data_IF_060968501283
#
_entry.id   IF_060968501283
#
_cell.length_a   1.000
_cell.length_b   1.000
_cell.length_c   1.000
_cell.angle_alpha   90.00
_cell.angle_beta   90.00
_cell.angle_gamma   90.00
#
_symmetry.space_group_name_H-M   'P 1'
#
loop_
_entity.id
_entity.type
_entity.pdbx_description
1 polymer ?
#
# COMPACT_ATOMS: atom_id res chain seq x y z
N UNK A 1 2.68 33.97 -11.71
CA UNK A 1 2.75 32.99 -11.18
C UNK A 1 2.53 32.88 -9.88
N UNK A 2 1.48 32.51 -9.12
CA UNK A 2 1.29 32.86 -7.95
C UNK A 2 1.00 31.49 -7.27
N UNK A 3 1.13 30.27 -7.53
CA UNK A 3 1.01 28.96 -6.71
C UNK A 3 0.78 27.40 -6.58
N UNK A 4 1.56 26.87 -6.18
CA UNK A 4 1.69 25.48 -6.69
C UNK A 4 1.33 24.36 -5.93
N UNK A 5 -0.04 23.76 -5.58
CA UNK A 5 -0.79 24.53 -5.33
C UNK A 5 -0.67 25.21 -4.06
N UNK A 6 -0.93 26.11 -3.31
CA UNK A 6 -0.23 27.19 -2.16
C UNK A 6 -0.55 26.08 -0.69
N UNK A 7 0.27 25.25 0.00
CA UNK A 7 1.47 25.10 -1.03
C UNK A 7 1.41 23.28 -0.51
N UNK A 8 0.97 22.15 -1.08
CA UNK A 8 1.18 20.79 -0.91
C UNK A 8 -0.35 20.90 0.35
N UNK A 9 -1.39 21.38 0.45
CA UNK A 9 -2.30 22.23 1.10
C UNK A 9 -2.05 21.42 2.48
N UNK A 10 -1.45 22.34 3.41
CA UNK A 10 0.06 22.77 3.72
C UNK A 10 0.91 22.02 4.40
N UNK A 11 1.90 21.29 3.32
CA UNK A 11 2.13 19.42 3.81
C UNK A 11 1.36 18.67 4.50
N UNK A 12 -0.38 19.23 3.96
CA UNK A 12 -1.15 18.11 3.92
C UNK A 12 -1.58 18.27 5.81
N UNK A 13 -2.28 19.61 6.44
CA UNK A 13 -0.93 20.05 7.61
C UNK A 13 -0.65 19.52 8.46
N UNK A 14 0.76 19.78 9.07
CA UNK A 14 1.49 18.78 10.11
C UNK A 14 1.05 17.60 10.21
N UNK A 15 0.87 16.93 8.63
CA UNK A 15 1.27 15.41 8.50
C UNK A 15 0.01 14.22 9.42
N UNK A 16 -1.31 15.33 9.46
CA UNK A 16 -2.54 14.56 10.13
C UNK A 16 -3.30 13.59 9.53
N UNK A 17 -2.95 13.58 8.16
CA UNK A 17 -4.03 12.99 7.11
C UNK A 17 -2.66 11.77 6.58
N UNK A 18 -3.13 10.99 6.23
CA UNK A 18 -2.44 9.68 5.35
C UNK A 18 -2.95 9.73 4.15
N UNK A 19 -1.76 10.10 2.84
CA UNK A 19 -2.34 10.13 1.48
C UNK A 19 -2.64 8.31 0.56
N UNK A 20 -3.69 8.56 -0.01
CA UNK A 20 -3.26 7.24 -0.94
C UNK A 20 -2.41 6.87 -1.26
N UNK A 21 -1.88 5.97 -1.61
CA UNK A 21 -0.26 5.37 -2.24
C UNK A 21 -1.04 5.83 -4.10
N UNK A 22 0.03 5.66 -5.06
CA UNK A 22 -0.32 6.08 -6.83
C UNK A 22 -1.41 5.51 -6.98
N UNK A 23 -1.33 4.34 -7.17
CA UNK A 23 -2.78 3.00 -7.40
C UNK A 23 -4.18 2.95 -7.22
N UNK A 24 -4.22 3.83 -5.92
CA UNK A 24 -5.45 3.87 -5.73
C UNK A 24 -6.09 4.67 -5.88
N UNK A 25 -7.85 4.67 -6.58
CA UNK A 25 -8.62 5.42 -6.76
C UNK A 25 -8.62 6.28 -5.86
N UNK A 26 -8.40 8.18 -6.36
CA UNK A 26 -8.40 9.06 -5.69
C UNK A 26 -9.84 9.87 -6.32
N UNK A 27 -10.39 9.84 -7.53
CA UNK A 27 -11.13 10.28 -8.18
C UNK A 27 -12.35 10.57 -7.21
N UNK A 28 -12.56 9.42 -6.50
CA UNK A 28 -13.86 9.01 -5.50
C UNK A 28 -13.55 9.46 -4.23
N UNK A 29 -13.02 10.25 -3.65
CA UNK A 29 -12.48 10.95 -2.00
C UNK A 29 -13.05 12.06 -2.38
N UNK A 30 -14.07 12.72 -1.49
CA UNK A 30 -14.32 13.86 -1.37
C UNK A 30 -13.53 15.09 -1.10
N UNK A 31 -12.32 14.89 -0.29
CA UNK A 31 -11.68 15.92 0.01
C UNK A 31 -10.38 16.09 -1.05
N UNK A 32 -10.40 16.95 -0.84
CA UNK A 32 -9.16 17.15 -2.95
C UNK A 32 -8.00 16.78 -1.99
N UNK A 33 -7.77 17.40 -0.71
CA UNK A 33 -5.98 16.73 0.01
C UNK A 33 -5.60 14.91 -0.65
N UNK A 34 -6.81 14.70 -0.86
CA UNK A 34 -6.60 12.84 -0.89
C UNK A 34 -6.64 12.98 -2.43
N UNK A 35 -6.82 13.95 -3.16
CA UNK A 35 -6.98 13.84 -4.68
C UNK A 35 -5.19 14.16 -5.10
N UNK A 36 -4.79 14.24 -4.11
CA UNK A 36 -3.14 15.03 -4.74
C UNK A 36 -1.98 13.42 -5.42
N UNK A 37 -2.11 13.63 -6.51
CA UNK A 37 -1.79 12.55 -7.70
C UNK A 37 -0.31 12.11 -6.83
N UNK A 38 0.67 12.79 -6.73
CA UNK A 38 2.36 12.62 -6.20
C UNK A 38 2.32 13.32 -4.86
N UNK A 39 3.23 12.48 -4.15
CA UNK A 39 3.94 12.59 -2.83
C UNK A 39 4.74 14.33 -2.47
N UNK A 40 4.25 14.50 -1.58
CA UNK A 40 4.81 16.07 -1.46
C UNK A 40 6.08 15.98 -0.90
N UNK A 41 6.92 16.77 -1.13
CA UNK A 41 8.23 16.49 -0.73
C UNK A 41 8.14 16.64 1.11
N UNK A 42 7.54 17.67 1.40
CA UNK A 42 7.15 18.49 2.44
C UNK A 42 6.32 16.91 3.50
N UNK A 43 5.51 16.35 2.73
CA UNK A 43 4.62 15.32 3.79
C UNK A 43 5.69 14.04 4.28
N UNK A 44 6.54 13.99 3.05
CA UNK A 44 7.29 12.39 2.36
C UNK A 44 8.19 12.44 3.88
N UNK A 45 8.62 13.49 4.19
CA UNK A 45 9.54 13.99 5.79
C UNK A 45 8.83 13.33 6.98
N UNK A 46 7.66 14.37 7.30
CA UNK A 46 6.82 14.27 8.31
C UNK A 46 6.19 13.21 8.27
N UNK A 47 5.54 11.66 7.51
CA UNK A 47 4.81 10.59 7.71
C UNK A 47 5.75 9.75 8.60
N UNK A 48 6.64 9.56 8.88
CA UNK A 48 7.80 8.73 9.52
C UNK A 48 7.28 8.36 11.30
N UNK A 49 6.74 8.97 11.73
CA UNK A 49 5.72 8.56 12.93
C UNK A 49 4.26 8.03 12.66
N UNK A 50 3.68 8.38 11.80
CA UNK A 50 2.25 7.96 12.16
C UNK A 50 1.75 6.74 10.36
N UNK A 51 0.73 6.31 10.53
CA UNK A 51 0.48 6.08 11.54
C UNK A 51 0.41 5.64 12.87
N UNK A 52 -0.04 6.31 14.30
CA UNK A 52 0.89 6.07 15.24
C UNK A 52 0.97 4.37 15.46
N UNK A 53 1.34 3.49 16.28
CA UNK A 53 1.13 2.39 16.59
C UNK A 53 -0.18 1.72 17.85
N UNK A 54 -0.82 1.41 16.93
CA UNK A 54 -2.45 0.67 17.95
C UNK A 54 -2.22 -0.66 18.76
N UNK A 55 -2.24 0.03 19.78
CA UNK A 55 -2.21 -1.22 21.10
C UNK A 55 -3.07 -2.26 20.43
N UNK A 56 -3.21 -3.11 20.72
CA UNK A 56 -3.47 -4.27 20.15
C UNK A 56 -5.00 -4.87 21.53
N UNK A 57 -5.94 -4.09 21.50
CA UNK A 57 -7.42 -4.21 22.48
C UNK A 57 -8.06 -5.84 22.74
N UNK A 58 -8.43 -6.90 21.31
CA UNK A 58 -8.70 -7.93 21.25
C UNK A 58 -7.73 -9.21 21.66
N UNK A 59 -8.18 -10.58 21.69
CA UNK A 59 -7.17 -11.65 22.13
C UNK A 59 -6.29 -11.66 20.67
N UNK A 60 -7.66 -11.80 19.36
CA UNK A 60 -7.66 -11.97 18.33
C UNK A 60 -5.98 -11.14 17.54
N UNK A 61 -6.31 -9.53 18.18
CA UNK A 61 -5.52 -8.46 17.71
C UNK A 61 -4.16 -8.87 18.56
N UNK A 62 -3.77 -9.60 19.83
CA UNK A 62 -2.22 -9.92 20.49
C UNK A 62 -2.03 -10.62 19.70
N UNK A 63 -2.81 -12.00 19.48
CA UNK A 63 -2.18 -12.78 18.53
C UNK A 63 -1.14 -12.59 17.30
N UNK A 64 -2.39 -11.51 16.03
CA UNK A 64 -1.71 -10.76 15.25
C UNK A 64 -1.01 -10.10 15.22
N UNK A 65 -0.84 -9.24 16.28
CA UNK A 65 0.29 -8.29 16.89
C UNK A 65 1.48 -9.40 16.98
N UNK A 66 1.55 -9.84 17.69
CA UNK A 66 2.78 -11.36 18.12
C UNK A 66 2.76 -11.75 16.69
N UNK A 67 2.33 -12.19 15.87
CA UNK A 67 2.60 -12.84 14.41
C UNK A 67 3.36 -11.87 13.60
N UNK A 68 2.91 -10.68 13.75
CA UNK A 68 3.37 -9.71 12.93
C UNK A 68 5.03 -9.57 13.35
N UNK A 69 5.29 -9.68 14.58
CA UNK A 69 6.41 -9.00 15.29
C UNK A 69 7.41 -9.95 14.96
N UNK A 70 6.41 -11.70 14.90
CA UNK A 70 7.44 -12.79 15.17
C UNK A 70 8.31 -13.31 13.57
N UNK A 71 7.11 -12.86 12.46
CA UNK A 71 7.51 -12.79 11.30
C UNK A 71 8.72 -12.03 10.78
N UNK A 72 8.20 -10.63 10.98
CA UNK A 72 9.29 -9.68 10.72
C UNK A 72 10.53 -10.30 11.88
N UNK A 73 10.95 -10.81 13.14
CA UNK A 73 11.62 -10.64 13.90
C UNK A 73 12.40 -11.96 13.26
N UNK A 74 11.91 -13.12 12.79
CA UNK A 74 12.23 -14.19 11.65
C UNK A 74 12.98 -13.95 10.23
N UNK A 75 12.22 -13.08 9.53
CA UNK A 75 12.88 -12.03 8.44
C UNK A 75 14.63 -11.82 8.99
N UNK A 76 14.20 -10.63 9.94
CA UNK A 76 15.49 -10.12 10.49
C UNK A 76 16.87 -10.57 10.70
N UNK A 77 16.50 -11.71 11.29
CA UNK A 77 17.38 -12.99 12.00
C UNK A 77 17.95 -13.67 11.15
N UNK A 78 16.98 -13.99 9.93
CA UNK A 78 17.55 -15.26 8.87
C UNK A 78 17.99 -14.61 7.87
N UNK A 79 18.03 -13.52 7.34
CA UNK A 79 18.76 -12.75 6.38
C UNK A 79 20.05 -12.65 6.43
N UNK A 80 20.71 -11.88 7.92
CA UNK A 80 21.57 -12.56 7.91
C UNK A 80 22.45 -13.72 7.40
N UNK A 81 22.01 -14.42 8.51
CA UNK A 81 22.15 -16.20 8.21
C UNK A 81 22.58 -16.97 7.03
N UNK A 82 21.03 -16.51 6.07
CA UNK A 82 21.09 -17.03 4.66
C UNK A 82 21.33 -16.31 3.38
N UNK A 83 21.48 -15.18 3.90
CA UNK A 83 21.92 -14.19 2.70
C UNK A 83 23.47 -13.41 2.97
N UNK A 84 23.61 -13.61 4.08
CA UNK A 84 25.01 -12.93 4.89
C UNK A 84 24.97 -11.98 5.11
N UNK A 85 26.00 -11.48 6.16
CA UNK A 85 26.40 -10.57 6.84
C UNK A 85 26.79 -8.58 6.13
N UNK A 86 27.02 -8.81 4.70
CA UNK A 86 27.21 -7.49 3.71
C UNK A 86 25.49 -6.89 3.21
N UNK A 87 25.82 -5.27 3.43
CA UNK A 87 24.26 -4.43 2.51
C UNK A 87 23.29 -4.85 3.22
N UNK A 88 23.16 -5.64 4.50
CA UNK A 88 21.14 -6.13 5.15
C UNK A 88 20.56 -5.43 4.94
N UNK A 89 20.58 -3.77 4.84
CA UNK A 89 19.20 -3.72 4.42
C UNK A 89 18.48 -3.63 2.91
N UNK A 90 19.11 -3.45 1.73
CA UNK A 90 18.50 -4.12 0.51
C UNK A 90 18.51 -5.48 0.81
N UNK A 91 18.85 -6.28 1.20
CA UNK A 91 18.52 -8.13 1.35
C UNK A 91 16.93 -8.18 2.35
N UNK A 92 17.03 -7.69 3.35
CA UNK A 92 15.70 -7.57 4.24
C UNK A 92 14.67 -7.37 3.64
N UNK A 93 14.85 -5.32 2.55
CA UNK A 93 13.68 -4.73 1.96
C UNK A 93 13.59 -6.04 0.63
N UNK A 94 14.22 -6.52 -0.02
CA UNK A 94 13.67 -7.22 -0.85
C UNK A 94 12.89 -8.88 -0.48
N UNK A 95 13.50 -8.79 0.49
CA UNK A 95 12.81 -10.53 1.08
C UNK A 95 11.35 -10.01 2.08
N UNK A 96 11.16 -8.83 2.51
CA UNK A 96 9.73 -8.25 2.88
C UNK A 96 9.04 -7.71 1.43
N UNK A 97 9.49 -6.90 0.64
CA UNK A 97 8.79 -6.59 -0.57
C UNK A 97 8.27 -7.98 -1.57
N UNK A 98 8.91 -9.22 -1.51
CA UNK A 98 8.51 -10.05 -2.31
C UNK A 98 7.23 -11.12 -2.00
N UNK A 99 7.05 -10.63 -0.36
CA UNK A 99 5.85 -11.50 0.62
C UNK A 99 4.88 -10.38 0.72
N UNK A 100 5.12 -9.47 0.71
CA UNK A 100 4.35 -8.04 0.89
C UNK A 100 3.01 -7.95 -0.08
N UNK A 101 3.26 -8.23 -1.33
CA UNK A 101 2.23 -8.35 -2.59
C UNK A 101 1.16 -9.76 -1.53
N UNK A 102 1.11 -10.59 -1.36
CA UNK A 102 0.51 -11.67 -0.54
C UNK A 102 -0.50 -11.63 -0.22
N UNK A 103 -0.57 -10.96 1.05
CA UNK A 103 -2.27 -10.25 1.59
C UNK A 103 -3.32 -9.49 0.44
N UNK A 104 -2.50 -9.01 -0.65
CA UNK A 104 -3.50 -8.27 -1.57
C UNK A 104 -3.63 -8.83 -2.32
N UNK A 105 -3.25 -9.94 -3.11
CA UNK A 105 -3.63 -10.64 -4.08
C UNK A 105 -4.91 -11.76 -3.55
N UNK A 106 -4.56 -12.51 -1.89
CA UNK A 106 -5.49 -13.27 -1.62
C UNK A 106 -6.69 -13.03 -1.39
N UNK A 107 -6.79 -11.65 -0.76
CA UNK A 107 -7.44 -10.61 -0.45
C UNK A 107 -8.72 -10.25 -1.66
N UNK A 108 -7.92 -9.44 -2.75
CA UNK A 108 -8.43 -9.69 -4.20
C UNK A 108 -9.54 -11.00 -4.91
N UNK A 109 -8.46 -11.97 -4.60
CA UNK A 109 -9.17 -13.34 -5.01
C UNK A 109 -10.47 -13.95 -4.29
N UNK A 110 -9.86 -14.04 -3.43
CA UNK A 110 -11.14 -14.28 -2.36
C UNK A 110 -12.41 -13.43 -2.33
N UNK A 111 -12.26 -12.28 -2.42
CA UNK A 111 -13.37 -11.13 -3.15
C UNK A 111 -14.18 -11.31 -3.82
N UNK A 112 -13.49 -11.55 -4.98
CA UNK A 112 -13.80 -12.12 -6.82
C UNK A 112 -14.89 -13.05 -6.78
N UNK A 113 -13.81 -13.92 -5.85
CA UNK A 113 -14.43 -15.58 -6.06
C UNK A 113 -16.01 -15.42 -5.20
N UNK A 114 -16.18 -14.98 -3.93
CA UNK A 114 -17.29 -14.79 -2.97
C UNK A 114 -18.45 -13.53 -4.25
N UNK A 115 -18.10 -12.29 -4.96
CA UNK A 115 -18.64 -11.68 -5.63
C UNK A 115 -19.29 -12.68 -7.09
N UNK A 116 -18.43 -13.71 -7.63
CA UNK A 116 -19.82 -14.54 -8.54
C UNK A 116 -20.21 -15.80 -7.66
N UNK A 117 -19.97 -16.18 -6.58
CA UNK A 117 -20.50 -16.97 -6.02
C UNK A 117 -22.02 -16.37 -5.42
N UNK A 118 -22.43 -15.28 -4.63
CA UNK A 118 -23.03 -14.14 -4.58
C UNK A 118 -23.67 -13.36 -5.27
N UNK A 119 -23.03 -12.99 -5.95
CA UNK A 119 -23.63 -12.14 -7.32
C UNK A 119 -23.65 -10.73 -6.48
N UNK A 120 -23.15 -10.74 -5.51
CA UNK A 120 -22.96 -9.08 -4.81
C UNK A 120 -22.29 -8.56 -5.25
N UNK A 121 -22.13 -7.06 -5.63
CA UNK A 121 -21.50 -6.27 -6.25
C UNK A 121 -20.41 -6.08 -4.81
N UNK A 122 -18.88 -6.13 -5.55
CA UNK A 122 -17.99 -6.20 -4.56
C UNK A 122 -17.75 -4.71 -3.87
N UNK A 123 -18.14 -3.65 -4.37
CA UNK A 123 -18.25 -2.37 -3.80
C UNK A 123 -16.90 -2.42 -3.87
N UNK A 124 -16.25 -2.66 -4.81
CA UNK A 124 -14.57 -1.79 -4.96
C UNK A 124 -13.54 -2.37 -4.81
N UNK A 125 -13.73 -3.31 -3.61
CA UNK A 125 -12.39 -3.58 -2.63
C UNK A 125 -11.42 -4.37 -3.00
N UNK A 126 -11.91 -5.18 -4.36
CA UNK A 126 -11.01 -5.73 -5.08
C UNK A 126 -10.38 -5.37 -6.08
N UNK A 127 -10.73 -3.90 -6.48
CA UNK A 127 -9.79 -2.84 -7.08
C UNK A 127 -8.95 -2.13 -5.65
N UNK A 128 -9.30 -2.08 -4.49
CA UNK A 128 -8.41 -1.80 -3.84
C UNK A 128 -7.29 -2.46 -3.01
N UNK A 129 -7.81 -4.22 -3.33
CA UNK A 129 -6.51 -4.97 -2.69
C UNK A 129 -5.89 -5.51 -3.92
N UNK A 130 -6.12 -5.09 -5.40
CA UNK A 130 -5.24 -5.36 -6.44
C UNK A 130 -4.56 -4.18 -6.13
N UNK A 131 -4.81 -2.75 -6.16
CA UNK A 131 -4.06 -1.74 -6.34
C UNK A 131 -2.86 -1.89 -4.98
N UNK A 132 -3.28 -2.56 -4.00
CA UNK A 132 -1.92 -2.16 -2.89
C UNK A 132 -1.28 -3.30 -2.76
N UNK A 133 -1.43 -4.46 -3.79
CA UNK A 133 -0.69 -5.77 -4.06
C UNK A 133 0.39 -5.11 -5.13
N UNK A 134 0.09 -4.70 -6.16
CA UNK A 134 0.55 -3.67 -7.01
C UNK A 134 1.68 -2.65 -6.77
N UNK A 135 1.11 -2.46 -5.65
CA UNK A 135 1.95 -1.06 -4.39
C UNK A 135 3.23 -1.94 -3.82
N UNK A 136 3.25 -2.73 -3.27
CA UNK A 136 4.07 -3.91 -2.84
C UNK A 136 5.16 -4.48 -3.78
N UNK A 137 4.25 -4.65 -5.06
CA UNK A 137 4.96 -5.29 -5.90
C UNK A 137 6.14 -4.71 -7.03
N UNK A 138 5.79 -2.93 -6.80
CA UNK A 138 6.32 -1.78 -7.28
C UNK A 138 7.65 -1.52 -6.27
N UNK A 139 7.36 -2.20 -5.12
CA UNK A 139 8.44 -1.79 -4.01
C UNK A 139 9.77 -3.24 -4.64
N UNK A 140 9.30 -4.06 -4.44
CA UNK A 140 9.82 -5.76 -4.97
C UNK A 140 10.89 -5.01 -6.29
N UNK A 141 10.17 -4.09 -7.16
CA UNK A 141 10.79 -4.46 -8.63
C UNK A 141 11.40 -2.65 -8.27
N UNK A 142 11.55 -2.13 -7.34
CA UNK A 142 12.69 -1.13 -6.94
C UNK A 142 13.95 -1.55 -6.48
N UNK A 143 13.37 -2.38 -5.56
CA UNK A 143 14.58 -3.72 -5.08
C UNK A 143 15.49 -4.30 -5.80
N UNK A 144 15.04 -5.00 -6.89
CA UNK A 144 15.86 -5.52 -7.99
C UNK A 144 16.42 -5.32 -8.91
N UNK A 145 16.14 -4.02 -8.97
CA UNK A 145 17.27 -2.66 -9.92
C UNK A 145 17.92 -2.28 -9.07
N UNK A 146 18.21 -2.43 -7.66
CA UNK A 146 19.18 -2.31 -7.30
C UNK A 146 20.05 -3.17 -6.46
N UNK A 147 19.14 -4.43 -6.59
CA UNK A 147 20.32 -5.40 -6.03
C UNK A 147 19.45 -7.19 -6.70
N UNK A 148 19.94 -7.40 -8.09
CA UNK A 148 19.40 -8.74 -8.56
C UNK A 148 19.96 -10.12 -7.79
N UNK A 149 18.92 -10.61 -7.00
CA UNK A 149 19.23 -11.59 -6.14
C UNK A 149 20.08 -12.87 -7.68
N UNK A 150 20.69 -13.66 -6.51
CA UNK A 150 21.09 -15.14 -7.60
C UNK A 150 20.27 -16.01 -7.24
N UNK A 151 20.17 -17.14 -8.09
CA UNK A 151 19.42 -18.40 -8.08
C UNK A 151 18.63 -18.62 -6.90
N UNK A 152 20.03 -19.33 -5.83
CA UNK A 152 19.58 -20.08 -4.68
C UNK A 152 18.84 -18.82 -3.79
N UNK A 153 18.96 -17.59 -3.48
CA UNK A 153 17.99 -16.78 -3.10
C UNK A 153 16.71 -16.16 -3.70
N UNK A 154 16.62 -16.59 -5.26
CA UNK A 154 15.06 -16.47 -6.08
C UNK A 154 14.43 -17.60 -5.43
N UNK A 155 15.15 -18.82 -5.58
CA UNK A 155 14.23 -20.06 -5.00
C UNK A 155 13.63 -19.99 -4.03
N UNK A 156 14.74 -19.54 -2.70
CA UNK A 156 14.30 -19.02 -1.60
C UNK A 156 13.10 -18.35 -1.03
N UNK A 157 13.37 -17.41 -2.24
CA UNK A 157 11.95 -16.42 -1.68
C UNK A 157 10.79 -17.06 -2.65
N UNK A 158 10.70 -17.74 -3.74
CA UNK A 158 9.57 -18.53 -4.32
C UNK A 158 8.82 -19.63 -3.41
N UNK A 159 10.01 -20.29 -3.09
CA UNK A 159 9.51 -21.31 -1.84
C UNK A 159 8.50 -20.88 -0.88
N UNK A 160 9.20 -19.51 -0.64
CA UNK A 160 8.88 -18.82 1.05
C UNK A 160 7.53 -17.83 0.32
N UNK A 161 7.19 -17.67 -0.42
CA UNK A 161 6.32 -17.23 -0.73
C UNK A 161 5.17 -18.05 -1.00
N UNK A 162 5.16 -18.97 -2.25
CA UNK A 162 4.50 -20.04 -2.33
C UNK A 162 3.77 -20.76 -1.03
N UNK A 163 4.48 -21.13 0.36
CA UNK A 163 4.17 -21.31 1.27
C UNK A 163 3.23 -20.42 1.99
N UNK A 164 3.67 -19.22 2.31
CA UNK A 164 2.95 -18.05 2.82
C UNK A 164 1.52 -17.58 1.93
N UNK A 165 1.64 -17.86 0.45
CA UNK A 165 0.26 -17.42 0.03
C UNK A 165 -0.68 -18.43 0.65
N UNK A 166 -0.30 -20.04 0.60
CA UNK A 166 -1.18 -21.30 0.86
C UNK A 166 -1.47 -20.90 2.47
N UNK A 167 -0.88 -20.45 3.35
CA UNK A 167 -0.98 -19.97 4.96
C UNK A 167 -2.09 -19.16 4.88
N UNK A 168 -1.99 -17.98 3.97
CA UNK A 168 -2.57 -16.68 4.05
C UNK A 168 -3.65 -17.06 3.65
N UNK A 169 -3.98 -17.79 2.72
CA UNK A 169 -5.26 -18.05 2.42
C UNK A 169 -6.04 -18.75 2.91
N UNK A 170 -5.45 -19.78 3.71
CA UNK A 170 -6.58 -20.28 4.66
C UNK A 170 -6.72 -19.71 5.69
N UNK A 171 -5.81 -19.20 6.21
CA UNK A 171 -6.12 -17.84 7.28
C UNK A 171 -7.54 -17.07 7.01
N UNK A 172 -7.19 -16.33 5.86
CA UNK A 172 -8.11 -15.39 5.10
C UNK A 172 -9.94 -15.66 4.90
N UNK A 173 -9.70 -17.38 4.66
CA UNK A 173 -11.06 -17.61 4.99
C UNK A 173 -11.87 -17.84 6.05
N UNK A 174 -10.66 -17.98 7.34
CA UNK A 174 -10.76 -18.32 8.41
C UNK A 174 -11.47 -17.00 9.25
N UNK A 175 -10.65 -15.77 8.83
CA UNK A 175 -10.60 -15.31 9.67
C UNK A 175 -9.86 -13.48 9.17
N UNK A 176 -10.46 -12.84 8.56
CA UNK A 176 -10.30 -12.17 7.38
C UNK A 176 -10.01 -10.98 7.95
N UNK A 177 -10.61 -10.53 8.79
CA UNK A 177 -10.39 -9.20 10.19
C UNK A 177 -9.21 -9.48 11.03
N UNK A 178 -8.74 -10.52 11.20
CA UNK A 178 -7.58 -10.85 11.99
C UNK A 178 -6.39 -11.18 11.03
N UNK A 179 -6.41 -11.13 9.46
CA UNK A 179 -5.71 -11.04 8.37
C UNK A 179 -5.38 -9.97 8.36
N UNK A 180 -6.16 -8.49 7.72
CA UNK A 180 -6.18 -6.96 8.53
C UNK A 180 -5.32 -6.82 9.28
N UNK A 181 -5.74 -7.35 10.61
CA UNK A 181 -4.63 -6.86 11.61
C UNK A 181 -3.52 -6.98 11.09
N UNK A 182 -3.34 -8.02 10.81
CA UNK A 182 -1.94 -9.04 10.69
C UNK A 182 -1.04 -7.91 9.64
N UNK A 183 -1.81 -7.30 8.88
CA UNK A 183 -0.90 -6.72 7.93
C UNK A 183 -1.00 -5.08 8.28
N UNK A 184 -1.66 -4.55 9.27
CA UNK A 184 -1.98 -3.11 9.65
C UNK A 184 -0.34 -3.47 10.50
N UNK A 185 -0.12 -4.10 11.28
CA UNK A 185 0.88 -4.68 12.48
C UNK A 185 1.92 -5.15 11.39
N UNK A 186 2.29 -5.69 10.49
CA UNK A 186 3.55 -5.51 9.15
C UNK A 186 3.91 -4.51 8.60
N UNK A 187 2.90 -3.44 8.41
CA UNK A 187 2.93 -1.76 7.56
C UNK A 187 3.38 -1.17 8.88
N UNK A 188 3.16 -1.10 10.09
CA UNK A 188 3.77 -0.51 11.33
C UNK A 188 5.52 -0.94 11.33
N UNK A 189 5.77 -2.30 11.18
CA UNK A 189 6.88 -2.87 11.12
C UNK A 189 7.81 -2.19 10.36
N UNK A 190 6.87 -2.31 8.63
CA UNK A 190 7.49 -1.95 8.38
C UNK A 190 8.07 -0.15 8.00
N UNK A 191 7.24 0.61 8.57
CA UNK A 191 6.98 2.08 8.94
C UNK A 191 8.69 2.31 9.74
N UNK A 192 8.68 1.40 10.64
CA UNK A 192 9.73 1.58 11.95
C UNK A 192 10.85 1.15 10.94
N UNK A 193 10.92 0.30 10.16
CA UNK A 193 12.29 -0.61 9.39
C UNK A 193 12.73 0.74 8.81
N UNK A 194 11.27 1.54 7.81
CA UNK A 194 12.13 2.71 6.68
C UNK A 194 12.51 3.83 7.38
N UNK A 195 11.92 4.43 8.77
CA UNK A 195 12.56 5.46 9.66
C UNK A 195 13.66 4.96 10.13
N UNK A 196 14.01 3.81 10.27
CA UNK A 196 15.68 3.46 10.82
C UNK A 196 16.62 3.56 9.72
N UNK A 197 16.63 2.98 8.68
CA UNK A 197 16.94 3.07 7.06
C UNK A 197 17.33 4.50 6.98
N UNK A 198 16.22 5.64 6.69
CA UNK A 198 16.64 6.66 6.17
C UNK A 198 17.31 7.59 7.60
N UNK A 199 17.30 7.53 9.06
CA UNK A 199 18.59 7.66 10.21
C UNK A 199 19.38 6.85 9.59
N UNK A 200 20.04 5.85 9.79
CA UNK A 200 21.45 5.48 9.04
C UNK A 200 22.02 6.23 7.52
N UNK A 201 21.09 6.29 7.11
CA UNK A 201 21.52 6.93 5.54
C UNK A 201 21.78 8.39 5.81
N UNK A 202 20.67 9.32 6.79
CA UNK A 202 21.10 10.51 7.31
C UNK A 202 22.37 11.11 8.13
N UNK A 203 22.68 9.94 8.72
CA UNK A 203 23.98 9.90 10.15
C UNK A 203 25.21 9.58 8.87
N UNK A 204 25.13 9.14 7.42
CA UNK A 204 25.88 8.28 6.77
C UNK A 204 26.52 7.17 7.20
N UNK A 205 25.70 6.06 7.90
CA UNK A 205 25.96 4.88 8.10
C UNK A 205 25.28 3.75 6.68
N UNK A 206 24.37 4.79 5.61
CA UNK A 206 23.98 3.36 4.53
C UNK A 206 25.04 4.59 3.53
N UNK A 207 24.46 3.84 2.38
CA UNK A 207 25.24 4.17 1.15
C UNK A 207 24.35 5.20 0.49
N UNK A 208 24.68 6.17 -0.45
CA UNK A 208 23.66 7.06 -1.47
C UNK A 208 23.86 6.50 -2.74
N UNK A 209 22.78 6.21 -3.52
CA UNK A 209 23.09 6.23 -4.77
C UNK A 209 21.48 6.68 -5.69
N UNK A 210 21.38 7.02 -6.52
CA UNK A 210 20.38 7.30 -7.59
C UNK A 210 19.14 6.68 -7.22
N UNK A 211 17.98 7.17 -7.55
CA UNK A 211 16.68 6.22 -7.25
C UNK A 211 16.81 5.44 -8.89
N UNK A 212 16.59 4.22 -8.75
CA UNK A 212 15.94 3.41 -10.25
C UNK A 212 15.13 3.95 -11.04
N UNK A 213 15.02 3.62 -12.09
CA UNK A 213 14.29 4.25 -13.36
C UNK A 213 12.91 3.87 -13.06
N UNK A 214 12.62 2.73 -12.77
CA UNK A 214 11.30 2.45 -11.93
C UNK A 214 10.56 3.16 -11.36
N UNK A 215 11.36 2.92 -9.87
CA UNK A 215 11.45 3.91 -8.76
C UNK A 215 10.49 5.24 -9.06
N UNK A 216 11.13 6.00 -9.69
CA UNK A 216 11.34 7.23 -10.12
C UNK A 216 10.07 7.52 -11.16
N UNK A 217 9.75 6.60 -12.02
CA UNK A 217 8.39 7.11 -12.86
C UNK A 217 7.62 6.35 -11.94
N UNK A 218 7.03 5.60 -11.22
CA UNK A 218 6.07 4.92 -10.22
C UNK A 218 5.97 5.66 -8.81
N UNK A 219 6.89 6.63 -8.57
CA UNK A 219 6.49 8.01 -7.61
C UNK A 219 6.56 9.04 -7.99
N UNK A 220 6.41 9.43 -9.42
CA UNK A 220 6.82 10.90 -10.06
C UNK A 220 7.73 11.30 -9.42
N UNK A 221 9.06 10.98 -9.33
CA UNK A 221 10.46 11.31 -8.08
C UNK A 221 10.94 12.17 -9.15
N UNK A 222 11.99 13.19 -8.42
CA UNK A 222 12.78 14.12 -9.49
C UNK A 222 14.12 13.50 -10.20
N UNK A 223 14.34 13.96 -11.28
CA UNK A 223 15.37 13.67 -12.05
C UNK A 223 16.69 13.27 -11.60
N UNK A 224 16.57 14.21 -10.41
CA UNK A 224 18.20 13.87 -9.24
C UNK A 224 17.98 13.14 -8.08
N UNK A 225 16.59 12.80 -8.10
CA UNK A 225 16.46 11.98 -6.87
C UNK A 225 17.13 10.63 -6.56
N UNK A 226 17.29 10.55 -4.97
CA UNK A 226 18.07 9.05 -4.61
C UNK A 226 17.34 8.43 -4.14
N UNK A 227 18.16 7.17 -3.39
CA UNK A 227 17.56 6.25 -2.34
C UNK A 227 16.93 6.55 -1.37
N UNK A 228 17.05 7.69 -1.15
CA UNK A 228 16.21 8.63 0.04
C UNK A 228 15.10 8.99 -0.27
N UNK A 229 14.84 9.67 -1.13
CA UNK A 229 13.30 9.66 -1.67
C UNK A 229 12.22 8.91 -2.03
N UNK A 230 12.92 7.47 -2.40
CA UNK A 230 12.32 5.59 -2.83
C UNK A 230 11.72 6.18 -1.41
N UNK A 231 12.66 5.40 -0.33
CA UNK A 231 12.72 5.07 1.42
C UNK A 231 11.76 6.26 1.58
N UNK A 232 11.78 7.51 1.12
CA UNK A 232 10.47 8.02 1.97
C UNK A 232 9.17 7.52 1.63
N UNK A 233 8.95 7.37 -0.09
CA UNK A 233 7.77 7.30 -0.61
C UNK A 233 7.36 5.50 -0.17
N UNK A 234 8.50 4.87 -0.51
CA UNK A 234 7.73 3.62 0.41
C UNK A 234 7.19 3.27 1.67
N UNK A 235 7.88 4.16 3.04
CA UNK A 235 7.56 4.48 3.83
C UNK A 235 5.90 5.35 3.91
N UNK A 236 5.10 6.15 2.76
CA UNK A 236 4.28 6.91 3.18
C UNK A 236 3.13 5.63 2.38
N UNK A 237 4.03 4.72 1.40
CA UNK A 237 3.23 3.78 1.14
C UNK A 237 2.66 2.74 2.24
N UNK A 238 3.68 2.41 3.17
CA UNK A 238 3.68 1.21 4.12
C UNK A 238 2.07 2.17 5.04
N UNK A 239 2.63 3.08 5.09
CA UNK A 239 0.99 4.53 6.09
C UNK A 239 -0.21 4.49 5.67
N UNK A 240 -0.21 3.99 4.45
CA UNK A 240 -1.67 3.97 3.96
C UNK A 240 -2.15 2.59 3.98
N UNK A 241 -1.44 1.67 3.90
CA UNK A 241 -1.59 0.22 3.56
C UNK A 241 -1.79 -0.09 4.95
N UNK A 242 -1.11 0.83 6.35
CA UNK A 242 -1.44 0.52 7.43
C UNK A 242 -2.95 1.02 8.12
N UNK A 243 -3.20 2.05 7.81
CA UNK A 243 -4.51 2.79 7.62
C UNK A 243 -5.18 2.05 7.09
N UNK A 244 -5.13 1.51 5.90
CA UNK A 244 -6.25 0.97 4.71
C UNK A 244 -7.01 -0.54 5.49
N UNK A 245 -5.77 -1.00 6.08
CA UNK A 245 -5.75 -2.57 6.59
C UNK A 245 -6.51 -2.38 8.02
N UNK A 246 -6.23 -1.29 8.73
CA UNK A 246 -6.86 -1.24 9.99
C UNK A 246 -7.97 -0.56 10.01
N UNK A 247 -8.11 -0.10 8.89
CA UNK A 247 -9.89 0.59 8.53
C UNK A 247 -10.83 -1.09 8.07
N UNK A 248 -9.99 -2.11 7.40
CA UNK A 248 -10.86 -3.42 7.03
C UNK A 248 -10.83 -4.25 8.39
N UNK A 249 -9.68 -4.23 9.43
CA UNK A 249 -9.87 -4.96 10.44
C UNK A 249 -10.94 -4.86 11.53
N UNK A 250 -11.27 -3.46 10.80
CA UNK A 250 -12.58 -2.79 11.92
C UNK A 250 -13.83 -3.05 11.36
N UNK A 251 -13.99 -3.69 10.15
CA UNK A 251 -15.33 -3.55 9.03
C UNK A 251 -15.77 -5.12 9.45
N UNK A 252 -16.57 -5.27 10.24
CA UNK A 252 -17.25 -7.11 10.05
C UNK A 252 -17.79 -6.86 9.07
N UNK A 253 -18.76 -5.89 8.28
CA UNK A 253 -19.85 -6.21 7.17
C UNK A 253 -19.72 -4.93 6.95
N UNK A 254 -20.06 -5.10 5.28
CA UNK A 254 -20.91 -4.28 4.14
C UNK A 254 -19.94 -2.43 4.12
N UNK A 255 -19.42 -1.92 3.62
CA UNK A 255 -19.56 -0.79 2.83
C UNK A 255 -19.25 -0.89 1.32
N UNK A 256 -20.00 0.17 0.60
CA UNK A 256 -19.60 0.15 -0.66
C UNK A 256 -19.12 1.02 -1.06
N UNK A 257 -18.74 1.15 -2.88
CA UNK A 257 -17.34 2.11 -2.91
C UNK A 257 -18.41 3.04 -3.89
N UNK A 258 -17.45 4.35 -3.35
CA UNK A 258 -18.19 5.66 -4.04
C UNK A 258 -17.99 5.96 -5.61
N UNK A 259 -17.22 4.73 -6.28
CA UNK A 259 -16.93 5.14 -8.04
C UNK A 259 -17.93 4.22 -8.65
N UNK A 260 -19.07 3.36 -8.01
CA UNK A 260 -20.01 3.17 -9.03
C UNK A 260 -21.69 3.38 -8.22
N UNK A 261 -21.27 4.09 -7.06
CA UNK A 261 -23.10 4.21 -6.35
C UNK A 261 -23.08 5.59 -6.65
N UNK A 262 -23.41 6.14 -7.89
CA UNK A 262 -23.92 7.23 -8.84
C UNK A 262 -25.20 7.16 -8.19
N UNK A 263 -26.06 6.17 -8.32
CA UNK A 263 -27.95 5.14 -8.67
C UNK A 263 -28.45 4.89 -6.81
N UNK A 264 -27.55 5.14 -5.92
CA UNK A 264 -28.50 4.38 -4.51
C UNK A 264 -27.90 5.31 -2.92
N UNK A 265 -28.82 5.00 -2.18
CA UNK A 265 -28.62 5.90 -0.72
C UNK A 265 -27.69 5.51 0.10
N UNK A 266 -26.66 4.86 -0.46
CA UNK A 266 -25.70 3.74 0.81
C UNK A 266 -24.25 5.04 0.38
N UNK A 267 -24.54 6.26 -0.28
CA UNK A 267 -23.02 7.37 -0.37
C UNK A 267 -22.84 7.37 1.00
N UNK A 268 -23.70 7.41 2.08
CA UNK A 268 -23.42 8.06 3.18
C UNK A 268 -22.46 6.84 4.40
N UNK A 269 -22.26 5.74 3.70
CA UNK A 269 -21.30 4.80 4.45
C UNK A 269 -20.10 4.84 4.12
N UNK A 270 -19.65 5.30 2.50
CA UNK A 270 -18.42 5.25 2.15
C UNK A 270 -18.04 6.63 2.72
N UNK A 271 -18.43 7.63 2.85
CA UNK A 271 -17.60 8.89 3.27
C UNK A 271 -17.87 8.22 5.12
N UNK A 272 -17.74 7.29 5.39
CA UNK A 272 -17.19 6.62 6.79
C UNK A 272 -15.90 6.16 6.62
N UNK A 273 -15.66 5.63 5.79
CA UNK A 273 -14.06 5.20 5.69
C UNK A 273 -12.87 6.06 5.26
N UNK A 274 -13.19 7.19 4.53
CA UNK A 274 -12.31 8.01 4.19
C UNK A 274 -12.35 9.25 5.14
N UNK A 275 -13.44 8.73 6.38
CA UNK A 275 -13.66 10.18 7.64
C UNK A 275 -12.27 9.52 8.43
N UNK A 276 -12.42 7.91 8.75
CA UNK A 276 -11.22 7.30 8.99
C UNK A 276 -9.72 7.57 8.79
N UNK A 277 -9.46 7.71 6.98
CA UNK A 277 -8.20 8.12 7.04
C UNK A 277 -7.99 9.70 6.94
N UNK A 278 -8.82 10.51 7.56
CA UNK A 278 -8.64 11.70 7.61
C UNK A 278 -9.02 12.25 8.99
N UNK A 279 -8.41 11.84 10.27
CA UNK A 279 -8.19 11.84 11.40
C UNK A 279 -8.38 13.60 12.00
N UNK A 280 -9.55 13.68 12.19
CA UNK A 280 -9.99 14.86 12.89
C UNK A 280 -10.36 16.13 11.83
N UNK A 281 -11.09 16.45 11.28
CA UNK A 281 -11.62 17.32 10.46
C UNK A 281 -13.18 17.54 10.81
N UNK A 282 -13.71 18.49 10.89
CA UNK A 282 -15.55 18.64 10.95
C UNK A 282 -15.73 18.72 9.48
N UNK A 283 -17.39 18.34 9.43
CA UNK A 283 -18.03 18.50 7.98
C UNK A 283 -18.08 19.40 7.28
N UNK A 284 -17.94 19.88 5.99
CA UNK A 284 -18.20 20.57 4.96
C UNK A 284 -19.39 20.03 3.99
N UNK A 285 -19.75 21.28 3.46
CA UNK A 285 -21.50 21.24 2.66
C UNK A 285 -21.11 20.33 1.46
N UNK A 286 -21.98 19.71 0.19
CA UNK A 286 -21.55 19.27 -0.76
C UNK A 286 -21.52 20.11 -1.86
N UNK A 287 -20.59 19.86 -3.22
CA UNK A 287 -20.23 20.03 -4.25
C UNK A 287 -21.46 19.59 -5.26
N UNK A 288 -21.35 20.09 -6.13
CA UNK A 288 -22.00 20.23 -7.76
C UNK A 288 -21.75 19.13 -8.23
N UNK A 289 -22.28 18.09 -9.24
CA UNK A 289 -21.82 17.16 -10.18
C UNK A 289 -20.84 17.68 -11.19
N UNK A 290 -20.02 16.92 -12.16
CA UNK A 290 -19.45 17.69 -13.28
C UNK A 290 -20.42 16.80 -14.09
N UNK A 291 -19.70 16.93 -15.60
CA UNK A 291 -20.75 16.84 -16.94
C UNK A 291 -19.99 15.22 -17.55
N UNK A 292 -21.07 14.20 -18.10
CA UNK A 292 -20.64 12.96 -18.55
C UNK A 292 -19.81 13.29 -19.86
N UNK A 293 -18.97 12.42 -20.42
CA UNK A 293 -18.78 11.97 -21.68
C UNK A 293 -18.58 10.69 -22.08
N UNK A 294 -18.96 10.37 -23.71
CA UNK A 294 -19.70 9.13 -24.10
C UNK A 294 -18.37 8.15 -23.93
N UNK A 295 -18.52 6.79 -24.09
CA UNK A 295 -17.92 6.05 -24.60
C UNK A 295 -16.83 5.65 -25.41
N UNK A 296 -15.63 5.81 -25.67
CA UNK A 296 -14.89 5.42 -26.83
C UNK A 296 -14.40 4.15 -26.46
N UNK A 297 -14.83 3.46 -28.04
CA UNK A 297 -14.21 2.49 -28.48
C UNK A 297 -13.64 1.33 -28.02
N UNK A 298 -13.79 1.14 -26.83
CA UNK A 298 -12.92 0.12 -25.79
C UNK A 298 -12.56 -1.32 -26.56
N UNK A 299 -13.29 -1.75 -27.82
CA UNK A 299 -12.89 -3.13 -28.58
C UNK A 299 -11.58 -3.23 -29.06
N UNK A 300 -11.23 -1.81 -29.96
CA UNK A 300 -10.11 -1.54 -30.35
C UNK A 300 -8.92 -1.72 -29.72
N UNK A 301 -9.03 -1.07 -28.36
CA UNK A 301 -7.86 -1.27 -27.59
C UNK A 301 -7.41 -2.43 -27.15
N UNK A 302 -8.55 -3.29 -26.79
CA UNK A 302 -8.60 -5.02 -26.53
C UNK A 302 -8.15 -5.88 -27.28
N UNK A 303 -7.98 -5.55 -28.25
CA UNK A 303 -7.39 -6.45 -29.63
C UNK A 303 -6.01 -6.23 -29.80
N UNK A 304 -5.68 -4.38 -29.34
CA UNK A 304 -4.46 -4.41 -29.45
C UNK A 304 -3.37 -5.46 -28.05
N UNK A 305 -4.12 -4.97 -27.23
CA UNK A 305 -3.65 -5.69 -26.21
C UNK A 305 -3.09 -7.20 -26.18
N UNK A 306 -4.13 -8.09 -26.21
CA UNK A 306 -4.15 -9.46 -26.53
C UNK A 306 -3.55 -10.04 -27.72
N UNK A 307 -2.87 -9.33 -28.77
CA UNK A 307 -2.19 -9.74 -30.22
C UNK A 307 -1.15 -10.11 -29.92
N UNK A 308 -0.42 -9.90 -28.68
CA UNK A 308 1.14 -9.57 -28.75
C UNK A 308 1.83 -11.21 -27.80
N UNK A 309 0.41 -11.53 -26.77
CA UNK A 309 0.67 -12.61 -26.03
C UNK A 309 0.49 -13.86 -26.05
N UNK A 310 0.07 -14.52 -27.77
CA UNK A 310 0.08 -15.95 -27.87
C UNK A 310 0.11 -16.05 -29.07
N UNK A 311 1.61 -15.56 -29.54
CA UNK A 311 2.41 -15.72 -30.51
C UNK A 311 2.80 -17.46 -30.17
#
# INVERSE_FOLDING_TARGET
MPGSAQQDCQAVADCAVILPHPNLRRDVLPDARLQLHDYPANYLQCVGGKPPHHPPKSLSERVTFLAAKTLVHVVKLSTPLFLGRGRQWERRFLVLSSLAPVPGLVAAVVRHLKSVVTHEEDSGRLHTFLAEAENEHAHLLAWLDIRCPGLVVRSSIAVAEVLFFQLYVVLYLLAPSACHSLVRYMEEEAISLYSTALRDMDEGNLWAAPAPQRARSYWNLPADATLREVLLAMRADAACSSTLNGAFAAMHHVIANPAWSSHSTSSKAAVHTVRQLAVGVPEAAPASKPAQQPPGDLLRTMEQLWGEELG
#
